data_IF_929158619010
#
_entry.id   IF_929158619010
#
_cell.length_a   1.000
_cell.length_b   1.000
_cell.length_c   1.000
_cell.angle_alpha   90.00
_cell.angle_beta   90.00
_cell.angle_gamma   90.00
#
_symmetry.space_group_name_H-M   'P 1'
#
loop_
_entity.id
_entity.type
_entity.pdbx_description
1 polymer ?
#
# COMPACT_ATOMS: atom_id res chain seq x y z
N UNK A 1 -50.72 -23.02 35.56
CA UNK A 1 -50.34 -21.65 35.28
C UNK A 1 -49.13 -21.59 36.13
N UNK A 2 -47.79 -22.46 36.13
CA UNK A 2 -47.10 -22.45 36.81
C UNK A 2 -45.37 -21.88 36.83
N UNK A 3 -45.27 -21.57 35.08
CA UNK A 3 -44.09 -21.21 34.12
C UNK A 3 -43.97 -19.79 33.47
N UNK A 4 -45.41 -19.27 34.09
CA UNK A 4 -45.36 -17.59 33.02
C UNK A 4 -44.70 -17.07 33.56
N UNK A 5 -44.04 -16.78 34.73
CA UNK A 5 -43.11 -16.12 35.54
C UNK A 5 -42.01 -16.12 35.36
N UNK A 6 -41.82 -17.44 35.04
CA UNK A 6 -39.56 -18.20 35.04
C UNK A 6 -39.85 -17.47 33.18
N UNK A 7 -41.05 -18.24 32.64
CA UNK A 7 -40.61 -17.79 31.04
C UNK A 7 -40.68 -16.11 31.13
N UNK A 8 -41.14 -15.37 31.40
CA UNK A 8 -41.23 -13.75 31.83
C UNK A 8 -39.50 -12.93 31.91
N UNK A 9 -39.42 -13.94 33.46
CA UNK A 9 -38.20 -13.45 33.46
C UNK A 9 -36.62 -13.45 32.69
N UNK A 10 -37.18 -14.99 32.28
CA UNK A 10 -35.81 -15.42 31.22
C UNK A 10 -35.63 -14.94 29.88
N UNK A 11 -37.02 -14.22 29.37
CA UNK A 11 -37.39 -13.41 28.45
C UNK A 11 -36.64 -12.41 28.48
N UNK A 12 -37.02 -11.68 29.46
CA UNK A 12 -36.89 -10.09 29.93
C UNK A 12 -35.14 -10.03 29.63
N UNK A 13 -34.11 -11.44 30.90
CA UNK A 13 -32.90 -11.52 30.99
C UNK A 13 -32.15 -11.67 29.47
N UNK A 14 -32.94 -12.56 28.78
CA UNK A 14 -32.32 -12.75 27.09
C UNK A 14 -32.16 -11.13 26.16
N UNK A 15 -33.15 -10.53 26.33
CA UNK A 15 -33.22 -9.35 25.92
C UNK A 15 -32.42 -7.87 25.89
N UNK A 16 -32.03 -8.22 27.68
CA UNK A 16 -31.43 -7.56 28.28
C UNK A 16 -29.84 -7.66 28.30
N UNK A 17 -29.18 -8.66 27.72
CA UNK A 17 -28.07 -9.50 28.00
C UNK A 17 -27.97 -8.79 25.80
N UNK A 18 -28.55 -8.96 25.16
CA UNK A 18 -28.55 -8.74 23.81
C UNK A 18 -28.41 -7.67 23.44
N UNK A 19 -29.22 -6.58 24.33
CA UNK A 19 -28.93 -5.20 24.23
C UNK A 19 -27.54 -4.23 24.71
N UNK A 20 -27.28 -5.35 25.86
CA UNK A 20 -25.96 -4.49 26.74
C UNK A 20 -24.82 -4.72 25.71
N UNK A 21 -24.44 -5.56 25.43
CA UNK A 21 -23.54 -6.11 24.42
C UNK A 21 -23.44 -6.66 22.88
N UNK A 22 -24.79 -5.60 22.31
CA UNK A 22 -24.90 -5.59 20.97
C UNK A 22 -23.83 -3.85 20.38
N UNK A 23 -22.64 -4.06 20.61
CA UNK A 23 -21.74 -2.87 20.12
C UNK A 23 -21.82 -3.96 18.38
N UNK A 24 -22.97 -3.36 17.89
CA UNK A 24 -22.86 -3.27 16.42
C UNK A 24 -21.79 -2.90 16.16
N UNK A 25 -21.26 -2.98 14.78
CA UNK A 25 -19.96 -2.47 13.97
C UNK A 25 -20.14 -1.04 14.31
N UNK A 26 -18.88 -0.45 14.56
CA UNK A 26 -19.06 0.99 14.95
C UNK A 26 -19.14 1.61 13.45
N UNK A 27 -20.28 1.98 12.87
CA UNK A 27 -20.72 2.47 11.92
C UNK A 27 -21.33 3.59 12.51
N UNK A 28 -20.73 4.66 12.22
CA UNK A 28 -21.78 6.57 12.45
C UNK A 28 -21.68 6.88 12.94
N UNK A 29 -20.99 7.29 13.93
CA UNK A 29 -21.19 8.63 14.65
C UNK A 29 -20.84 9.88 13.14
N UNK A 30 -21.32 10.43 13.05
CA UNK A 30 -21.33 11.35 11.74
C UNK A 30 -20.62 12.55 12.22
N UNK A 31 -19.74 12.59 13.25
CA UNK A 31 -18.37 13.59 13.86
C UNK A 31 -16.83 12.72 13.66
N UNK A 32 -16.53 13.83 12.54
CA UNK A 32 -15.00 13.81 12.42
C UNK A 32 -14.40 13.11 13.94
N UNK A 33 -13.75 12.04 13.94
CA UNK A 33 -12.81 11.38 15.07
C UNK A 33 -11.54 12.49 15.04
N UNK A 34 -11.30 13.18 16.49
CA UNK A 34 -10.29 14.05 16.66
C UNK A 34 -9.14 13.19 17.00
N UNK A 35 -8.01 13.90 17.02
CA UNK A 35 -6.34 13.03 17.26
C UNK A 35 -6.47 11.90 18.52
N UNK A 36 -6.90 12.62 19.28
CA UNK A 36 -6.92 12.31 20.85
C UNK A 36 -7.37 10.64 20.44
N UNK A 37 -8.60 10.60 19.61
CA UNK A 37 -9.79 9.25 19.98
C UNK A 37 -8.97 8.58 18.70
N UNK A 38 -7.83 8.61 18.22
CA UNK A 38 -6.94 8.30 16.79
C UNK A 38 -6.03 7.46 17.69
N UNK A 39 -5.66 8.52 18.57
CA UNK A 39 -4.01 8.29 18.74
C UNK A 39 -4.48 6.72 19.88
N UNK A 40 -3.49 5.94 19.28
CA UNK A 40 -3.24 4.64 19.98
C UNK A 40 -4.17 3.42 19.82
N UNK A 41 -4.82 3.68 18.77
CA UNK A 41 -5.79 2.73 18.25
C UNK A 41 -5.97 1.90 17.02
N UNK A 42 -4.39 2.38 16.42
CA UNK A 42 -4.64 1.78 15.05
C UNK A 42 -5.30 2.72 13.62
N UNK A 43 -6.35 3.37 14.05
CA UNK A 43 -7.16 3.60 12.91
C UNK A 43 -6.45 4.54 12.04
N UNK A 44 -5.39 5.18 12.44
CA UNK A 44 -4.49 6.37 11.80
C UNK A 44 -4.02 5.76 10.39
N UNK A 45 -3.71 3.96 10.42
CA UNK A 45 -3.40 3.38 9.15
C UNK A 45 -4.11 3.13 8.13
N UNK A 46 -5.59 3.21 8.67
CA UNK A 46 -6.59 3.00 7.34
C UNK A 46 -7.41 4.01 6.58
N UNK A 47 -7.41 3.71 5.60
CA UNK A 47 -8.13 4.57 4.39
C UNK A 47 -9.53 4.50 4.55
N UNK A 48 -9.78 5.91 4.45
CA UNK A 48 -11.83 6.08 4.86
C UNK A 48 -12.19 5.06 3.27
N UNK A 49 -13.60 4.58 3.79
CA UNK A 49 -14.25 3.53 3.74
C UNK A 49 -15.61 4.26 3.02
N UNK A 50 -15.83 4.35 1.59
CA UNK A 50 -16.66 4.53 1.10
C UNK A 50 -18.19 3.49 1.42
N UNK A 51 -19.51 4.26 1.48
CA UNK A 51 -20.74 3.23 2.09
C UNK A 51 -20.98 1.81 0.45
N UNK A 52 -21.15 0.75 0.70
CA UNK A 52 -21.69 -0.20 0.18
C UNK A 52 -22.98 0.54 -0.66
N UNK A 53 -23.55 1.43 -0.73
CA UNK A 53 -24.41 1.60 -1.84
C UNK A 53 -24.24 2.61 -2.85
N UNK A 54 -22.75 3.11 -2.65
CA UNK A 54 -22.41 4.47 -3.35
C UNK A 54 -21.37 3.68 -4.52
N UNK A 55 -22.95 3.76 -5.56
CA UNK A 55 -22.87 3.37 -7.20
C UNK A 55 -22.89 4.34 -7.93
N UNK A 56 -21.69 5.71 -8.13
CA UNK A 56 -22.05 6.66 -8.87
C UNK A 56 -20.73 7.09 -9.71
N UNK A 57 -21.50 7.68 -10.67
CA UNK A 57 -19.85 8.34 -11.83
C UNK A 57 -19.96 10.09 -11.79
N UNK A 58 -18.31 10.50 -11.76
CA UNK A 58 -18.04 11.39 -11.90
C UNK A 58 -17.89 12.02 -13.17
N UNK A 59 -18.23 13.17 -13.89
CA UNK A 59 -18.46 13.50 -15.62
C UNK A 59 -17.08 13.61 -15.35
N UNK A 60 -16.74 13.66 -16.65
CA UNK A 60 -14.97 13.92 -17.26
C UNK A 60 -15.12 14.95 -18.04
N UNK A 61 -14.84 16.13 -18.41
CA UNK A 61 -14.57 17.34 -19.08
C UNK A 61 -13.08 16.82 -19.90
N UNK A 62 -12.73 16.70 -21.03
CA UNK A 62 -12.04 16.71 -22.14
C UNK A 62 -11.18 17.58 -21.93
N UNK A 63 -11.84 19.30 -21.61
CA UNK A 63 -11.13 20.73 -21.20
C UNK A 63 -10.41 20.72 -20.53
N UNK A 64 -10.55 20.16 -19.06
CA UNK A 64 -10.21 20.23 -17.78
C UNK A 64 -8.99 19.53 -17.44
N UNK A 65 -8.71 20.13 -16.57
CA UNK A 65 -7.31 19.17 -15.66
C UNK A 65 -8.13 18.70 -14.46
N UNK A 66 -7.73 17.73 -13.41
CA UNK A 66 -8.96 17.32 -12.33
C UNK A 66 -7.64 17.05 -11.66
N UNK A 67 -7.53 16.77 -10.66
CA UNK A 67 -6.59 16.84 -9.22
C UNK A 67 -6.97 15.27 -8.51
N UNK A 68 -6.23 14.71 -8.00
CA UNK A 68 -6.32 13.82 -7.34
C UNK A 68 -5.78 13.94 -6.68
N UNK A 69 -6.20 13.67 -5.04
CA UNK A 69 -6.14 14.36 -3.55
C UNK A 69 -6.22 13.56 -3.17
N UNK A 70 -5.85 13.10 -1.47
CA UNK A 70 -6.34 12.54 -0.39
C UNK A 70 -5.89 10.93 -0.85
N UNK A 71 -4.93 10.24 -1.53
CA UNK A 71 -5.12 8.83 -2.50
C UNK A 71 -4.35 8.42 -1.21
N UNK A 72 -4.87 7.12 -0.27
CA UNK A 72 -4.67 6.87 0.28
C UNK A 72 -4.40 4.90 0.09
N UNK A 73 -3.25 4.37 0.23
CA UNK A 73 -3.05 2.94 -0.18
C UNK A 73 -3.10 2.52 1.27
N UNK A 74 -3.88 1.34 1.53
CA UNK A 74 -4.05 0.43 2.61
C UNK A 74 -3.72 -0.94 1.63
N UNK A 75 -2.32 -1.95 2.60
CA UNK A 75 -2.27 -3.05 1.89
C UNK A 75 -3.10 -4.01 2.97
N UNK A 76 -3.58 -4.92 2.87
CA UNK A 76 -3.98 -5.73 3.58
C UNK A 76 -3.41 -7.28 3.36
N UNK A 77 -2.44 -7.49 2.20
CA UNK A 77 -1.78 -9.15 2.26
C UNK A 77 -0.74 -8.64 1.64
N UNK A 78 0.32 -9.34 1.80
CA UNK A 78 1.64 -9.31 0.87
C UNK A 78 1.73 -10.81 0.75
N UNK A 79 2.53 -10.82 -0.28
CA UNK A 79 2.92 -12.30 -0.95
C UNK A 79 4.23 -11.77 -1.59
N UNK A 80 5.37 -13.21 -1.41
CA UNK A 80 6.35 -12.89 -1.83
C UNK A 80 6.94 -14.07 -2.65
N UNK A 81 7.76 -13.75 -4.04
CA UNK A 81 7.87 -14.79 -5.06
C UNK A 81 9.04 -15.46 -4.62
N UNK A 82 9.03 -16.74 -4.14
CA UNK A 82 9.74 -18.14 -4.37
C UNK A 82 10.07 -18.97 -4.80
N UNK A 83 11.65 -18.87 -5.43
CA UNK A 83 12.15 -19.93 -6.33
C UNK A 83 11.70 -21.28 -5.94
N UNK A 84 10.92 -22.19 -6.28
CA UNK A 84 11.52 -23.76 -5.95
C UNK A 84 12.49 -24.09 -5.83
N UNK A 85 12.51 -25.44 -4.66
CA UNK A 85 14.07 -25.94 -4.96
C UNK A 85 14.28 -26.36 -6.30
N UNK A 86 13.53 -27.06 -6.85
CA UNK A 86 13.19 -27.82 -8.12
C UNK A 86 13.23 -26.62 -9.53
N UNK A 87 14.37 -26.29 -9.97
CA UNK A 87 14.02 -25.36 -11.24
C UNK A 87 13.31 -25.74 -12.36
N UNK A 88 12.81 -27.08 -12.32
CA UNK A 88 11.59 -27.28 -13.37
C UNK A 88 10.19 -26.97 -12.88
N UNK A 89 10.10 -26.21 -11.45
CA UNK A 89 8.57 -25.33 -11.05
C UNK A 89 8.97 -24.26 -11.12
N UNK A 90 7.67 -23.70 -12.14
CA UNK A 90 7.38 -22.51 -11.79
C UNK A 90 7.55 -21.44 -10.33
N UNK A 91 8.02 -20.32 -10.42
CA UNK A 91 7.74 -19.94 -9.26
C UNK A 91 6.40 -19.54 -8.72
N UNK A 92 6.46 -19.26 -7.10
CA UNK A 92 4.63 -18.48 -6.60
C UNK A 92 4.80 -18.25 -6.06
N UNK A 93 3.69 -17.30 -5.52
CA UNK A 93 3.73 -16.33 -5.18
C UNK A 93 3.24 -16.60 -3.44
N UNK A 94 4.15 -16.38 -2.19
CA UNK A 94 3.88 -17.41 -1.32
C UNK A 94 3.51 -16.23 -0.15
N UNK A 95 2.54 -16.35 0.39
CA UNK A 95 1.92 -15.32 1.31
C UNK A 95 3.02 -14.91 3.01
N UNK A 96 3.52 -13.75 3.15
CA UNK A 96 4.05 -13.44 4.29
C UNK A 96 3.46 -12.84 5.18
N UNK A 97 4.00 -12.49 6.22
CA UNK A 97 2.78 -12.27 7.80
C UNK A 97 3.70 -10.62 8.20
N UNK A 98 3.17 -9.64 8.18
CA UNK A 98 3.81 -8.46 8.37
C UNK A 98 4.37 -8.42 9.70
N UNK A 99 5.55 -8.27 10.05
CA UNK A 99 6.32 -8.02 11.11
C UNK A 99 6.35 -6.17 11.30
N UNK A 100 6.12 -4.94 11.14
CA UNK A 100 6.48 -3.84 11.22
C UNK A 100 5.46 -3.11 11.35
N UNK A 101 4.46 -3.95 12.57
CA UNK A 101 3.12 -3.63 12.93
C UNK A 101 2.09 -2.14 11.43
N UNK A 102 1.38 -1.68 12.38
CA UNK A 102 0.46 -0.55 11.35
C UNK A 102 0.71 0.49 11.17
N UNK A 103 2.08 0.64 9.71
CA UNK A 103 3.18 1.28 9.40
C UNK A 103 3.39 0.97 7.76
N UNK A 104 2.22 0.61 7.94
CA UNK A 104 2.10 -0.10 6.13
C UNK A 104 1.45 0.78 5.18
N UNK A 105 0.33 2.05 5.38
CA UNK A 105 -0.83 2.61 4.39
C UNK A 105 0.82 3.76 3.68
N UNK A 106 0.12 4.29 2.70
CA UNK A 106 0.81 5.42 2.24
C UNK A 106 -0.38 6.32 1.93
N UNK A 107 -0.71 7.80 2.19
CA UNK A 107 -1.53 8.44 2.35
C UNK A 107 -1.66 9.80 2.16
N UNK A 108 -1.74 10.71 1.66
CA UNK A 108 -2.07 12.20 1.26
C UNK A 108 -0.92 12.12 -0.20
N UNK A 109 -1.28 11.42 -0.81
CA UNK A 109 -0.74 11.31 -1.93
C UNK A 109 -1.37 12.10 -2.94
N UNK A 110 -1.34 13.17 -3.97
CA UNK A 110 -1.94 14.19 -4.27
C UNK A 110 -0.98 14.08 -5.66
N UNK A 111 -1.89 14.75 -6.93
CA UNK A 111 -1.34 14.25 -8.27
C UNK A 111 -2.24 14.46 -9.16
N UNK A 112 -2.01 15.06 -10.69
CA UNK A 112 -3.01 15.66 -11.53
C UNK A 112 -3.20 14.10 -12.41
N UNK A 113 -4.43 14.64 -12.83
CA UNK A 113 -4.90 13.71 -13.55
C UNK A 113 -5.31 14.35 -15.24
N UNK A 114 -4.86 13.84 -16.22
CA UNK A 114 -5.38 14.92 -17.43
C UNK A 114 -5.89 13.59 -18.25
N UNK A 115 -6.93 14.71 -18.77
CA UNK A 115 -7.64 13.67 -19.91
C UNK A 115 -6.38 13.83 -21.44
N UNK A 116 -6.15 12.53 -21.98
CA UNK A 116 -5.29 12.12 -23.17
C UNK A 116 -6.24 12.21 -24.31
N UNK A 117 -5.40 12.75 -25.31
CA UNK A 117 -6.33 12.53 -27.00
C UNK A 117 -7.44 11.84 -27.15
N UNK A 118 -7.09 10.50 -27.15
CA UNK A 118 -7.83 9.15 -27.16
C UNK A 118 -8.91 8.73 -25.68
N UNK A 119 -9.01 9.47 -24.84
CA UNK A 119 -10.13 9.83 -23.93
C UNK A 119 -9.79 8.76 -22.54
N UNK A 120 -8.72 8.34 -21.89
CA UNK A 120 -7.88 8.08 -21.45
C UNK A 120 -7.58 9.03 -20.31
N UNK A 121 -7.65 8.67 -19.25
CA UNK A 121 -7.22 9.50 -18.01
C UNK A 121 -5.89 9.15 -17.78
N UNK A 122 -4.80 10.32 -17.37
CA UNK A 122 -3.42 9.43 -17.17
C UNK A 122 -3.09 10.31 -15.82
N UNK A 123 -2.92 9.72 -14.64
CA UNK A 123 -2.75 9.91 -13.15
C UNK A 123 -1.57 10.11 -13.60
N UNK A 124 -0.57 11.57 -12.58
CA UNK A 124 0.79 11.54 -12.68
C UNK A 124 0.98 12.21 -10.87
N UNK A 125 1.52 11.13 -10.26
CA UNK A 125 1.86 11.36 -8.81
C UNK A 125 2.70 12.35 -8.66
N UNK A 126 2.71 13.44 -7.42
CA UNK A 126 3.30 14.78 -7.47
C UNK A 126 4.08 14.90 -5.91
N UNK A 127 3.31 14.29 -5.03
CA UNK A 127 4.03 14.86 -3.89
C UNK A 127 2.54 13.48 -2.77
N UNK A 128 3.03 13.57 -1.42
CA UNK A 128 2.71 12.90 -0.61
C UNK A 128 3.22 11.62 0.30
N UNK A 129 2.86 11.30 1.56
CA UNK A 129 3.68 10.10 2.22
C UNK A 129 3.39 8.78 0.98
N UNK A 130 4.09 8.62 0.22
CA UNK A 130 4.16 7.84 -1.01
C UNK A 130 5.19 7.10 -0.55
N UNK A 131 5.73 6.19 0.44
CA UNK A 131 6.34 5.32 0.34
C UNK A 131 6.12 4.65 2.08
N UNK A 132 6.68 3.58 2.40
CA UNK A 132 6.71 3.20 3.52
C UNK A 132 7.84 1.66 3.87
N UNK A 133 8.92 1.76 4.84
CA UNK A 133 9.29 0.47 4.80
C UNK A 133 8.47 -0.42 5.50
N UNK A 134 8.60 -1.64 4.73
CA UNK A 134 7.82 -2.91 5.54
C UNK A 134 8.96 -4.70 5.63
N UNK A 135 8.42 -4.94 6.46
CA UNK A 135 9.03 -6.60 6.53
C UNK A 135 8.64 -7.04 6.59
N UNK A 136 8.22 -8.31 5.77
CA UNK A 136 7.16 -9.59 6.03
C UNK A 136 7.99 -10.64 6.16
N UNK A 137 7.25 -11.45 7.48
CA UNK A 137 7.93 -13.05 7.20
C UNK A 137 7.05 -14.47 6.39
N UNK A 138 8.61 -14.62 5.88
CA UNK A 138 7.74 -16.47 5.55
C UNK A 138 7.83 -17.35 6.53
N UNK A 139 6.79 -18.63 5.80
CA UNK A 139 6.73 -19.75 6.60
C UNK A 139 8.00 -20.45 7.42
N UNK A 140 8.93 -20.22 6.52
CA UNK A 140 10.15 -20.54 6.90
C UNK A 140 10.89 -19.34 7.65
N UNK A 141 10.10 -18.42 7.68
CA UNK A 141 10.73 -17.44 9.23
C UNK A 141 11.77 -16.45 8.69
N UNK A 142 11.89 -16.64 7.55
CA UNK A 142 12.92 -15.70 6.53
C UNK A 142 12.30 -14.49 6.70
N UNK A 143 13.07 -13.27 6.61
CA UNK A 143 12.55 -11.91 6.46
C UNK A 143 12.74 -11.62 5.33
N UNK A 144 11.72 -10.62 4.45
CA UNK A 144 11.60 -9.93 3.31
C UNK A 144 11.31 -8.53 3.73
N UNK A 145 12.36 -7.84 3.68
CA UNK A 145 12.73 -6.29 3.61
C UNK A 145 11.94 -5.56 2.22
N UNK A 146 11.33 -4.44 2.15
CA UNK A 146 11.19 -3.85 0.60
C UNK A 146 10.34 -2.46 1.21
N UNK A 147 10.48 -1.41 0.42
CA UNK A 147 10.11 -0.30 0.22
C UNK A 147 8.98 -0.44 -0.80
N UNK A 148 7.59 -0.48 0.16
CA UNK A 148 6.34 -0.24 -0.25
C UNK A 148 6.07 1.07 -0.78
N UNK A 149 6.33 1.00 -2.30
CA UNK A 149 6.31 3.05 -2.28
C UNK A 149 5.45 2.86 -3.69
N UNK A 150 4.76 3.84 -3.91
CA UNK A 150 4.14 4.37 -5.54
C UNK A 150 4.88 5.67 -6.02
N UNK A 151 6.61 6.29 -5.44
CA UNK A 151 6.91 7.26 -6.35
C UNK A 151 6.93 7.54 -7.93
N UNK A 152 6.97 8.57 -8.34
CA UNK A 152 6.53 9.08 -9.37
C UNK A 152 5.71 7.97 -10.32
N UNK A 153 4.56 7.91 -9.59
CA UNK A 153 3.96 7.61 -10.19
C UNK A 153 2.87 7.85 -11.72
N UNK A 154 2.93 7.07 -12.83
CA UNK A 154 2.40 7.42 -13.64
C UNK A 154 1.33 6.20 -13.95
N UNK A 155 -0.49 6.07 -13.78
CA UNK A 155 -1.19 5.43 -13.89
C UNK A 155 -1.87 5.50 -15.14
N UNK A 156 -2.91 5.05 -16.30
CA UNK A 156 -3.46 5.14 -17.14
C UNK A 156 -4.45 4.57 -17.12
N UNK A 157 -5.79 4.97 -17.69
CA UNK A 157 -7.06 4.48 -17.68
C UNK A 157 -7.14 3.82 -18.44
N UNK A 158 -8.52 2.96 -18.83
CA UNK A 158 -8.63 2.87 -20.50
C UNK A 158 -9.34 3.52 -21.01
N UNK A 159 -9.16 3.71 -22.56
CA UNK A 159 -9.41 4.62 -23.33
C UNK A 159 -10.72 5.37 -23.50
N UNK A 160 -11.47 6.06 -24.20
CA UNK A 160 -12.86 6.66 -24.27
C UNK A 160 -13.82 7.12 -22.56
N UNK A 161 -12.61 7.09 -21.74
CA UNK A 161 -13.58 7.55 -20.85
C UNK A 161 -14.40 8.75 -20.47
N UNK A 162 -15.35 8.78 -20.71
CA UNK A 162 -16.64 9.85 -20.97
C UNK A 162 -16.66 10.20 -18.74
N UNK A 163 -16.98 9.51 -17.95
CA UNK A 163 -17.00 9.34 -16.58
C UNK A 163 -16.02 8.31 -15.76
N UNK A 164 -15.58 8.78 -14.49
CA UNK A 164 -15.08 7.78 -13.57
C UNK A 164 -15.94 7.11 -13.20
N UNK A 165 -16.00 5.40 -13.46
CA UNK A 165 -17.28 4.90 -12.65
C UNK A 165 -16.61 3.70 -11.90
N UNK A 166 -17.62 2.48 -11.48
CA UNK A 166 -16.84 1.60 -11.15
C UNK A 166 -16.66 0.50 -12.36
N UNK A 167 -16.46 0.73 -13.52
CA UNK A 167 -15.50 0.08 -14.62
C UNK A 167 -14.13 0.83 -15.03
N UNK A 168 -13.76 1.65 -14.01
CA UNK A 168 -12.41 2.60 -14.50
C UNK A 168 -11.45 1.75 -13.51
N UNK A 169 -10.45 1.23 -14.22
CA UNK A 169 -9.11 0.74 -13.80
C UNK A 169 -7.96 1.88 -13.99
N UNK A 170 -7.18 2.02 -13.59
CA UNK A 170 -6.10 2.94 -13.98
C UNK A 170 -4.75 1.69 -13.40
N UNK A 171 -3.71 1.78 -14.44
CA UNK A 171 -2.48 0.74 -14.57
C UNK A 171 -1.66 1.52 -14.34
N UNK A 172 -0.44 1.33 -13.97
CA UNK A 172 0.61 2.17 -14.20
C UNK A 172 1.95 1.39 -13.73
N UNK A 173 3.37 2.13 -13.95
CA UNK A 173 4.20 2.29 -13.33
C UNK A 173 4.49 3.45 -12.37
N UNK A 174 5.84 2.75 -11.63
CA UNK A 174 6.31 3.74 -10.34
C UNK A 174 7.84 3.27 -10.29
N UNK A 175 8.59 4.33 -9.73
CA UNK A 175 10.25 4.11 -9.26
C UNK A 175 10.24 3.27 -7.84
N UNK A 176 11.26 2.46 -8.10
CA UNK A 176 11.31 1.88 -6.39
C UNK A 176 12.62 2.08 -6.45
N UNK A 177 13.19 3.40 -5.52
CA UNK A 177 14.37 3.68 -4.73
C UNK A 177 14.45 2.55 -3.98
N UNK A 178 16.54 2.56 -3.99
CA UNK A 178 16.94 1.73 -2.70
C UNK A 178 16.42 1.42 -1.45
N UNK A 179 16.49 0.79 -0.38
CA UNK A 179 15.43 0.59 0.46
C UNK A 179 16.58 1.51 1.47
N UNK A 180 17.70 1.19 1.35
CA UNK A 180 18.86 2.39 2.11
C UNK A 180 19.08 3.32 1.10
N UNK A 181 19.22 4.89 1.83
CA UNK A 181 19.57 5.82 1.51
C UNK A 181 21.37 5.54 1.11
N UNK A 182 21.80 6.83 0.57
CA UNK A 182 23.75 6.60 0.15
C UNK A 182 24.59 6.65 1.20
N UNK A 183 23.80 7.19 2.58
CA UNK A 183 24.52 7.55 3.80
C UNK A 183 24.49 6.20 4.26
N UNK A 184 23.23 5.62 4.56
CA UNK A 184 23.62 3.95 5.20
C UNK A 184 24.88 3.00 5.10
N UNK A 185 25.21 3.09 6.93
CA UNK A 185 26.40 1.96 6.89
C UNK A 185 26.08 0.63 7.14
N UNK A 186 26.59 -0.16 6.82
CA UNK A 186 26.19 -1.52 7.25
C UNK A 186 26.87 -1.77 8.57
N UNK A 187 27.23 -3.19 9.02
CA UNK A 187 27.29 -3.50 10.28
C UNK A 187 28.59 -3.19 10.35
N UNK A 188 29.71 -3.33 9.53
CA UNK A 188 31.16 -2.82 9.50
C UNK A 188 31.49 -1.81 8.96
N UNK A 189 30.64 -0.92 9.33
CA UNK A 189 30.75 0.69 8.74
C UNK A 189 30.88 0.84 7.16
N UNK A 190 30.70 0.00 6.26
CA UNK A 190 30.87 0.49 4.99
C UNK A 190 29.45 0.68 4.35
N UNK A 191 29.60 1.56 3.02
CA UNK A 191 28.57 1.99 2.55
C UNK A 191 28.64 3.14 1.16
N UNK A 192 27.93 3.70 0.76
CA UNK A 192 28.01 4.23 -0.41
C UNK A 192 29.01 5.86 -0.21
N UNK A 193 28.20 6.29 0.11
CA UNK A 193 27.90 8.07 0.16
C UNK A 193 29.45 7.72 1.53
N UNK A 194 29.21 7.23 2.58
CA UNK A 194 30.53 7.41 3.66
C UNK A 194 30.36 5.88 4.09
N UNK A 195 31.62 6.36 5.02
CA UNK A 195 32.26 4.43 5.39
C UNK A 195 33.62 3.85 4.87
N UNK A 196 33.43 2.52 5.03
CA UNK A 196 35.05 1.89 4.79
C UNK A 196 34.66 1.50 3.26
N UNK A 197 35.36 1.16 2.30
CA UNK A 197 35.22 0.67 1.33
C UNK A 197 35.67 -0.87 0.83
N UNK A 198 36.48 -1.50 2.17
CA UNK A 198 36.91 -2.95 2.03
C UNK A 198 36.05 -3.66 3.35
N UNK A 199 37.01 -4.67 3.51
CA UNK A 199 36.50 -5.63 4.81
C UNK A 199 37.88 -4.93 5.68
N UNK A 200 37.79 -3.94 6.60
CA UNK A 200 39.06 -3.81 7.55
C UNK A 200 39.14 -4.51 8.99
N UNK A 201 37.96 -5.15 9.11
CA UNK A 201 38.40 -6.33 10.30
C UNK A 201 39.08 -7.45 9.45
N UNK A 202 39.30 -8.03 8.22
CA UNK A 202 40.18 -8.89 7.73
C UNK A 202 41.26 -8.24 6.69
N UNK A 203 41.73 -7.93 7.41
CA UNK A 203 43.72 -6.67 6.58
C UNK A 203 44.20 -8.16 5.78
N UNK A 204 44.14 -9.12 5.76
CA UNK A 204 44.75 -10.25 4.98
C UNK A 204 43.34 -10.24 3.36
N UNK A 205 42.83 -10.47 3.38
CA UNK A 205 41.71 -10.81 2.66
C UNK A 205 40.57 -9.08 2.55
N UNK A 206 40.95 -8.12 2.48
CA UNK A 206 39.80 -7.10 2.55
C UNK A 206 39.51 -6.73 1.47
N UNK A 207 40.34 -7.06 0.00
CA UNK A 207 39.81 -7.06 -0.83
C UNK A 207 39.50 -8.23 -1.98
N UNK A 208 39.10 -9.18 -1.07
CA UNK A 208 39.14 -10.78 -1.69
C UNK A 208 37.80 -10.36 -3.15
N UNK A 209 38.17 -11.04 -4.02
CA UNK A 209 37.05 -10.95 -4.76
C UNK A 209 35.65 -11.94 -4.28
N UNK A 210 35.57 -12.27 -3.40
CA UNK A 210 34.44 -13.09 -2.65
C UNK A 210 33.79 -11.89 -1.91
N UNK A 211 34.43 -10.76 -1.63
CA UNK A 211 34.10 -9.96 -0.69
C UNK A 211 33.57 -8.99 -1.77
N UNK A 212 34.04 -8.59 -2.86
CA UNK A 212 33.76 -7.35 -3.32
C UNK A 212 32.14 -7.31 -3.67
N UNK A 213 31.12 -8.16 -4.07
CA UNK A 213 29.94 -7.88 -3.69
C UNK A 213 28.77 -7.31 -2.46
N UNK A 214 29.27 -7.95 -1.40
CA UNK A 214 29.45 -6.86 -0.36
C UNK A 214 30.65 -5.91 0.42
N UNK A 215 31.36 -5.30 -0.24
CA UNK A 215 32.34 -4.09 -0.02
C UNK A 215 31.63 -2.94 -0.58
N UNK A 216 31.45 -3.04 -1.96
CA UNK A 216 31.16 -2.16 -2.84
C UNK A 216 29.58 -2.04 -3.09
N UNK A 217 29.07 -1.19 -2.04
CA UNK A 217 27.46 -1.36 -1.86
C UNK A 217 27.31 -0.08 -3.40
N UNK A 218 25.67 -0.74 -3.91
CA UNK A 218 25.11 -0.19 -5.01
C UNK A 218 23.84 0.44 -4.22
N UNK A 219 23.43 1.55 -4.84
CA UNK A 219 22.29 2.08 -5.14
C UNK A 219 21.19 1.78 -6.29
N UNK A 220 20.72 0.96 -5.69
CA UNK A 220 19.80 0.21 -7.59
C UNK A 220 18.58 0.95 -7.25
N UNK A 221 18.25 1.15 -8.10
CA UNK A 221 16.41 1.80 -8.52
C UNK A 221 15.65 0.86 -9.13
N UNK A 222 14.95 -0.03 -9.03
CA UNK A 222 13.95 -1.07 -9.25
C UNK A 222 12.91 -0.01 -10.15
N UNK A 223 11.57 -0.85 -11.04
CA UNK A 223 10.85 -0.33 -10.86
C UNK A 223 9.64 -1.61 -10.74
N UNK A 224 8.16 -0.37 -10.07
CA UNK A 224 6.77 -1.53 -9.72
C UNK A 224 6.16 -1.29 -10.54
N UNK A 225 4.99 -1.63 -10.67
CA UNK A 225 3.78 -1.83 -11.53
C UNK A 225 2.23 -1.79 -10.32
N UNK A 226 1.71 -1.18 -10.55
CA UNK A 226 0.12 -1.15 -9.94
C UNK A 226 -1.21 -0.93 -10.86
N UNK A 227 -2.07 -1.99 -10.59
CA UNK A 227 -3.02 -2.25 -10.87
C UNK A 227 -4.58 -1.38 -9.40
N UNK A 228 -5.26 -0.19 -10.05
CA UNK A 228 -6.20 0.78 -9.37
C UNK A 228 -7.27 0.15 -10.22
N UNK A 229 -8.29 -0.85 -8.88
CA UNK A 229 -9.16 -1.02 -9.40
C UNK A 229 -10.52 -0.43 -8.55
N UNK A 230 -11.67 0.83 -9.56
CA UNK A 230 -12.36 1.27 -8.55
C UNK A 230 -13.69 0.70 -8.33
N UNK A 231 -14.00 0.56 -7.37
CA UNK A 231 -14.72 -0.22 -6.95
C UNK A 231 -16.69 0.79 -6.60
N UNK A 232 -15.87 1.74 -5.95
CA UNK A 232 -17.22 2.67 -5.43
C UNK A 232 -16.77 4.32 -5.62
N UNK A 233 -17.67 4.97 -6.06
CA UNK A 233 -17.81 6.06 -6.41
C UNK A 233 -18.91 6.91 -5.83
N UNK A 234 -18.26 7.84 -5.42
CA UNK A 234 -19.88 9.18 -4.71
C UNK A 234 -19.06 10.32 -5.53
N UNK A 235 -20.63 10.68 -6.40
CA UNK A 235 -20.64 12.06 -8.01
C UNK A 235 -20.57 13.06 -6.68
N UNK A 236 -21.03 13.10 -5.41
CA UNK A 236 -21.18 14.49 -4.83
C UNK A 236 -20.14 14.77 -4.41
N UNK A 237 -19.24 13.94 -3.53
CA UNK A 237 -18.11 14.68 -3.08
C UNK A 237 -16.91 14.03 -3.61
N UNK A 238 -16.81 13.68 -5.25
CA UNK A 238 -15.63 13.62 -6.06
C UNK A 238 -14.99 12.25 -5.23
N UNK A 239 -15.27 11.76 -4.10
CA UNK A 239 -15.01 10.52 -3.42
C UNK A 239 -14.77 9.71 -4.57
N UNK A 240 -13.58 8.63 -4.73
CA UNK A 240 -13.74 7.41 -5.03
C UNK A 240 -12.81 6.15 -4.22
N UNK A 241 -13.64 4.95 -4.24
CA UNK A 241 -12.75 3.71 -3.36
C UNK A 241 -12.54 2.26 -4.28
N UNK A 242 -11.46 1.17 -4.16
CA UNK A 242 -11.55 0.40 -4.16
C UNK A 242 -10.50 -0.13 -3.89
N UNK A 243 -9.87 -1.55 -5.01
CA UNK A 243 -9.25 -2.52 -4.36
C UNK A 243 -7.88 -2.26 -5.45
N UNK A 244 -6.58 -2.43 -5.31
CA UNK A 244 -4.82 -2.29 -5.65
C UNK A 244 -4.34 -3.80 -5.52
N UNK A 245 -3.68 -3.68 -6.61
CA UNK A 245 -2.43 -5.17 -6.63
C UNK A 245 -1.08 -3.92 -7.38
N UNK A 246 -0.18 -4.40 -6.80
CA UNK A 246 1.22 -3.95 -6.65
C UNK A 246 2.16 -4.90 -6.67
N UNK A 247 3.12 -5.22 -7.83
CA UNK A 247 4.71 -5.48 -7.70
C UNK A 247 5.53 -4.61 -8.02
N UNK A 248 6.57 -5.20 -6.81
CA UNK A 248 7.73 -4.29 -6.81
C UNK A 248 9.06 -5.41 -6.51
N UNK A 249 10.40 -5.15 -6.53
CA UNK A 249 11.32 -5.69 -6.02
C UNK A 249 11.38 -5.49 -4.76
N UNK A 250 11.60 -6.18 -4.07
CA UNK A 250 12.16 -6.26 -1.89
C UNK A 250 13.48 -5.40 -2.11
N UNK A 251 13.89 -5.44 -0.76
CA UNK A 251 15.55 -4.89 -0.65
C UNK A 251 16.36 -5.43 -1.10
N UNK A 252 17.79 -5.40 -1.54
CA UNK A 252 18.62 -5.73 -1.57
C UNK A 252 19.96 -5.57 -1.24
N UNK A 253 19.81 -5.58 -0.38
CA UNK A 253 20.97 -4.80 0.99
C UNK A 253 22.41 -3.82 0.50
N UNK A 254 21.55 -3.10 -0.23
CA UNK A 254 22.60 -2.07 -1.24
C UNK A 254 23.65 -2.99 -2.41
N UNK A 255 22.84 -3.77 -2.77
CA UNK A 255 23.53 -4.72 -3.88
C UNK A 255 24.23 -5.98 -3.60
N UNK A 256 24.50 -6.30 -2.36
CA UNK A 256 24.83 -7.46 -1.78
C UNK A 256 24.09 -8.62 -2.32
N UNK A 257 22.79 -8.79 -2.05
CA UNK A 257 21.54 -9.74 -2.09
C UNK A 257 20.79 -9.53 -3.82
N UNK A 258 20.15 -10.17 -4.07
CA UNK A 258 18.93 -10.38 -5.46
C UNK A 258 17.73 -10.23 -4.98
N UNK A 259 16.99 -9.24 -5.20
CA UNK A 259 15.43 -8.40 -4.70
C UNK A 259 14.87 -9.92 -4.96
N UNK A 260 13.66 -9.81 -4.42
CA UNK A 260 12.74 -11.20 -4.67
C UNK A 260 11.76 -10.24 -5.12
N UNK A 261 10.70 -10.57 -6.13
CA UNK A 261 9.45 -9.93 -6.75
C UNK A 261 8.56 -10.09 -4.92
N UNK A 262 7.95 -8.59 -4.79
CA UNK A 262 6.29 -8.77 -4.02
C UNK A 262 5.81 -7.77 -4.57
N UNK A 263 4.85 -9.05 -4.20
CA UNK A 263 3.07 -8.79 -4.59
C UNK A 263 2.28 -8.22 -3.33
N UNK A 264 1.68 -7.09 -3.63
CA UNK A 264 1.23 -6.40 -2.27
C UNK A 264 -0.58 -5.99 -2.83
N UNK A 265 -1.75 -6.67 -2.42
CA UNK A 265 -2.75 -6.29 -2.32
C UNK A 265 -3.42 -5.16 -0.74
N UNK A 266 -4.89 -5.10 -1.66
CA UNK A 266 -4.94 -3.93 -0.54
C UNK A 266 -6.41 -3.10 -0.77
N UNK A 267 -6.93 -2.28 -0.42
CA UNK A 267 -7.97 -1.25 -0.36
C UNK A 267 -7.07 -0.04 -0.89
N UNK A 268 -7.78 0.67 -1.68
CA UNK A 268 -7.37 2.37 -1.93
C UNK A 268 -8.47 3.63 -1.66
N UNK A 269 -8.53 4.57 -1.13
CA UNK A 269 -9.39 5.81 -1.51
C UNK A 269 -8.71 7.01 -2.25
N UNK A 270 -9.78 7.97 -2.62
CA UNK A 270 -8.89 9.01 -3.38
C UNK A 270 -10.22 9.94 -2.88
N UNK A 271 -9.83 11.47 -3.39
CA UNK A 271 -10.64 12.24 -4.12
C UNK A 271 -10.42 13.21 -5.25
N UNK A 272 -11.32 13.06 -6.28
CA UNK A 272 -11.35 13.70 -7.57
C UNK A 272 -12.17 15.07 -7.43
N UNK A 273 -11.12 16.35 -8.12
CA UNK A 273 -11.37 17.52 -7.71
C UNK A 273 -10.93 18.20 -8.92
N UNK A 274 -12.13 18.58 -9.69
CA UNK A 274 -11.78 20.08 -10.91
C UNK A 274 -10.43 20.76 -10.50
N UNK A 275 -9.50 20.49 -11.13
CA UNK A 275 -7.89 21.77 -10.81
C UNK A 275 -8.63 22.79 -10.82
N UNK A 276 -8.82 23.81 -9.72
CA UNK A 276 -9.36 25.23 -10.00
C UNK A 276 -7.54 25.85 -10.61
N UNK A 277 -7.94 27.09 -11.93
CA UNK A 277 -6.82 27.47 -12.70
C UNK A 277 -6.35 28.44 -11.61
#
# INVERSE_FOLDING_TARGET
>A
MKFRGFIVAFLALCLGVLTACSEGPASATNAPLTYDQIRGTGLANNCPILSETTRGAIPVDSSQTYSLKELCLQPTTFFVKEESVNKRQAAEFVPGKLLTRFTSSLDQISGTIKVSKNGSLTFTEEDGIDFQPITVRLAGGEQVPFFFTIKNLVASSQPGMDSINTSTDFEGEFNVPSYRGAVFLDPKGRGVASGYDNAVALPSEADSEQLRRANVKRVETGKGKISLQVAKVDSNTGEVAGTFESEQPSDTDLGADDPKEVKVRGIFYARIAPQQA
#
